data_IF_109511679301
#
_entry.id   IF_109511679301
#
_cell.length_a   1.000
_cell.length_b   1.000
_cell.length_c   1.000
_cell.angle_alpha   90.00
_cell.angle_beta   90.00
_cell.angle_gamma   90.00
#
_symmetry.space_group_name_H-M   'P 1'
#
loop_
_entity.id
_entity.type
_entity.pdbx_description
1 polymer ?
#
# COMPACT_ATOMS: atom_id res chain seq x y z
N UNK A 1 25.12 -0.53 29.94
CA UNK A 1 24.35 -1.04 28.97
C UNK A 1 23.38 -0.28 28.32
N UNK A 2 23.49 0.55 27.32
CA UNK A 2 22.13 1.06 27.52
C UNK A 2 20.70 0.33 27.03
N UNK A 3 19.60 0.41 27.89
CA UNK A 3 18.77 -0.46 27.48
C UNK A 3 18.23 0.01 25.96
N UNK A 4 17.86 -0.64 25.13
CA UNK A 4 17.66 -0.75 24.01
C UNK A 4 16.03 -0.34 23.98
N UNK A 5 15.21 0.86 23.69
CA UNK A 5 14.17 1.46 24.08
C UNK A 5 13.69 0.24 22.55
N UNK A 6 12.94 -1.01 22.97
CA UNK A 6 12.14 -1.64 22.17
C UNK A 6 11.12 -0.55 21.28
N UNK A 7 10.65 0.13 21.77
CA UNK A 7 9.72 1.36 21.49
C UNK A 7 10.01 2.36 20.35
N UNK A 8 11.47 2.57 19.99
CA UNK A 8 12.21 3.13 18.82
C UNK A 8 12.16 1.69 18.00
N UNK A 9 12.44 1.02 18.17
CA UNK A 9 12.92 -0.09 16.97
C UNK A 9 12.06 -0.38 16.62
N UNK A 10 10.53 -0.78 17.04
CA UNK A 10 9.63 -0.89 16.59
C UNK A 10 9.17 0.41 15.57
N UNK A 11 8.73 1.74 15.99
CA UNK A 11 8.66 2.78 15.35
C UNK A 11 9.38 2.75 14.06
N UNK A 12 10.70 2.46 13.73
CA UNK A 12 11.92 2.67 12.75
C UNK A 12 11.18 1.70 12.19
N UNK A 13 10.86 0.47 12.29
CA UNK A 13 10.22 -0.37 11.29
C UNK A 13 9.41 -0.13 10.90
N UNK A 14 8.34 0.43 11.00
CA UNK A 14 7.06 1.37 11.01
C UNK A 14 7.09 2.16 9.86
N UNK A 15 8.14 2.96 10.02
CA UNK A 15 8.55 3.83 8.89
C UNK A 15 8.76 2.90 8.07
N UNK A 16 10.17 2.65 7.63
CA UNK A 16 10.50 1.53 7.35
C UNK A 16 9.96 0.98 6.00
N UNK A 17 8.82 0.53 6.91
CA UNK A 17 7.48 -0.33 5.76
C UNK A 17 6.36 0.87 5.28
N UNK A 18 6.46 1.85 5.65
CA UNK A 18 5.33 2.90 5.11
C UNK A 18 6.34 3.91 4.21
N UNK A 19 7.73 3.49 4.19
CA UNK A 19 8.61 4.28 3.20
C UNK A 19 8.19 3.07 2.17
N UNK A 20 8.36 2.09 2.06
CA UNK A 20 8.19 0.94 0.97
C UNK A 20 7.04 0.89 0.46
N UNK A 21 6.30 1.33 1.32
CA UNK A 21 4.51 0.75 0.47
C UNK A 21 4.43 2.05 -0.02
N UNK A 22 4.39 3.64 0.28
CA UNK A 22 4.20 4.79 -0.55
C UNK A 22 5.05 4.89 -1.25
N UNK A 23 6.73 4.94 -1.52
CA UNK A 23 7.80 5.06 -2.15
C UNK A 23 7.92 3.95 -3.54
N UNK A 24 7.78 2.49 -2.89
CA UNK A 24 7.33 1.36 -3.87
C UNK A 24 6.20 1.94 -4.83
N UNK A 25 4.85 2.24 -4.10
CA UNK A 25 4.15 2.63 -5.59
C UNK A 25 4.59 3.79 -6.22
N UNK A 26 4.75 4.91 -5.78
CA UNK A 26 5.16 5.97 -6.72
C UNK A 26 6.67 5.42 -8.04
N UNK A 27 7.16 4.64 -7.43
CA UNK A 27 7.94 3.95 -8.49
C UNK A 27 7.67 3.23 -9.84
N UNK A 28 6.40 2.72 -9.05
CA UNK A 28 5.72 1.71 -9.89
C UNK A 28 5.07 2.71 -11.03
N UNK A 29 3.89 3.39 -10.61
CA UNK A 29 3.46 4.35 -11.27
C UNK A 29 4.16 5.23 -12.07
N UNK A 30 4.86 6.04 -11.88
CA UNK A 30 5.73 7.09 -12.12
C UNK A 30 7.05 6.32 -13.08
N UNK A 31 7.50 5.76 -13.08
CA UNK A 31 8.56 5.05 -14.22
C UNK A 31 8.16 3.34 -14.38
N UNK A 32 8.09 2.29 -13.55
CA UNK A 32 7.68 0.90 -14.07
C UNK A 32 7.00 1.00 -15.31
N UNK A 33 5.27 1.66 -14.98
CA UNK A 33 4.64 1.60 -16.14
C UNK A 33 4.51 2.62 -17.20
N UNK A 34 5.48 3.67 -17.51
CA UNK A 34 5.76 3.93 -18.69
C UNK A 34 6.58 3.39 -19.07
N UNK A 35 7.66 2.99 -18.78
CA UNK A 35 8.91 2.46 -18.97
C UNK A 35 8.70 1.17 -19.28
N UNK A 36 7.93 0.12 -19.11
CA UNK A 36 7.22 -1.43 -19.90
C UNK A 36 6.48 -0.97 -20.63
N UNK A 37 5.34 -0.16 -21.40
CA UNK A 37 4.31 0.34 -22.20
C UNK A 37 5.03 0.78 -23.27
N UNK A 38 6.14 2.06 -23.23
CA UNK A 38 7.06 2.45 -24.37
C UNK A 38 8.24 1.00 -24.63
N UNK A 39 8.17 0.20 -23.80
CA UNK A 39 9.15 -1.02 -24.30
C UNK A 39 8.81 -2.32 -24.87
N UNK A 40 7.94 -2.78 -24.21
CA UNK A 40 6.68 -3.35 -24.88
C UNK A 40 5.45 -3.14 -25.43
N UNK A 41 4.66 -4.09 -26.26
CA UNK A 41 3.62 -4.58 -26.89
C UNK A 41 2.45 -4.27 -25.67
N UNK A 42 1.13 -4.05 -25.73
CA UNK A 42 0.03 -4.13 -24.53
C UNK A 42 0.03 -5.34 -24.50
N UNK A 43 0.08 -6.78 -24.79
CA UNK A 43 -0.15 -7.46 -24.09
C UNK A 43 1.45 -8.53 -23.44
N UNK A 44 2.29 -8.37 -24.16
CA UNK A 44 3.22 -8.34 -22.75
C UNK A 44 3.41 -7.74 -21.39
N UNK A 45 3.14 -6.40 -22.09
CA UNK A 45 3.29 -5.10 -20.49
C UNK A 45 2.07 -5.49 -20.28
N UNK A 46 1.14 -6.04 -20.15
CA UNK A 46 -0.14 -6.10 -19.12
C UNK A 46 0.68 -7.65 -17.93
N UNK A 47 0.93 -8.53 -18.73
CA UNK A 47 1.16 -9.66 -17.97
C UNK A 47 2.48 -8.97 -17.29
N UNK A 48 3.44 -8.04 -17.71
CA UNK A 48 4.62 -8.09 -16.82
C UNK A 48 3.92 -7.10 -15.13
N UNK A 49 3.04 -6.29 -15.86
CA UNK A 49 2.47 -5.25 -15.03
C UNK A 49 1.58 -6.27 -13.62
N UNK A 50 0.89 -6.92 -14.42
CA UNK A 50 0.28 -8.07 -13.39
C UNK A 50 1.05 -8.47 -12.18
N UNK A 51 2.45 -9.35 -12.83
CA UNK A 51 3.08 -10.04 -11.93
C UNK A 51 4.08 -8.57 -10.80
N UNK A 52 4.19 -7.71 -11.53
CA UNK A 52 4.72 -6.65 -10.89
C UNK A 52 3.75 -6.33 -9.76
N UNK A 53 2.77 -5.94 -9.89
CA UNK A 53 1.15 -5.63 -8.92
C UNK A 53 1.09 -6.65 -8.00
N UNK A 54 1.15 -8.28 -8.20
CA UNK A 54 1.02 -9.11 -7.45
C UNK A 54 2.17 -9.36 -6.20
N UNK A 55 3.39 -9.36 -6.88
CA UNK A 55 4.46 -9.31 -5.68
C UNK A 55 4.76 -7.77 -4.73
N UNK A 56 3.92 -7.04 -5.68
CA UNK A 56 4.03 -5.79 -4.68
C UNK A 56 2.51 -5.71 -3.84
N UNK A 57 1.99 -6.68 -4.17
CA UNK A 57 0.27 -6.63 -3.54
C UNK A 57 0.73 -7.42 -2.21
N UNK A 58 1.44 -9.27 -2.42
CA UNK A 58 2.02 -9.81 -0.94
C UNK A 58 3.08 -8.84 -0.47
N UNK A 59 3.51 -7.91 -0.97
CA UNK A 59 4.82 -7.27 -0.19
C UNK A 59 3.89 -6.37 0.89
N UNK A 60 2.78 -5.74 0.17
CA UNK A 60 2.30 -5.12 1.07
C UNK A 60 1.18 -5.95 2.12
N UNK A 61 0.95 -6.97 2.14
CA UNK A 61 0.06 -7.85 2.76
C UNK A 61 1.45 -7.79 4.13
N UNK A 62 2.57 -8.52 4.01
CA UNK A 62 3.53 -8.58 4.90
C UNK A 62 3.62 -7.38 5.46
N UNK A 63 3.33 -5.80 5.52
CA UNK A 63 3.86 -4.58 5.72
C UNK A 63 2.52 -4.34 6.46
N UNK A 64 1.47 -4.50 6.25
CA UNK A 64 0.36 -4.37 6.87
C UNK A 64 0.48 -5.47 8.15
N UNK A 65 0.39 -6.46 8.09
CA UNK A 65 0.91 -7.39 9.54
C UNK A 65 2.18 -7.40 10.14
N UNK A 66 3.29 -6.44 9.06
CA UNK A 66 4.35 -5.56 10.48
C UNK A 66 3.66 -4.76 11.08
N UNK A 67 3.07 -3.89 10.36
CA UNK A 67 2.33 -2.45 11.16
C UNK A 67 1.27 -2.55 12.09
N UNK A 68 0.57 -3.91 12.10
CA UNK A 68 -0.51 -4.46 12.60
C UNK A 68 0.48 -4.97 14.05
N UNK A 69 0.86 -5.87 13.98
CA UNK A 69 1.95 -6.70 15.39
C UNK A 69 2.90 -5.03 15.98
N UNK A 70 2.92 -4.54 15.36
CA UNK A 70 4.32 -3.65 15.93
C UNK A 70 3.28 -2.74 16.76
N UNK A 71 2.08 -2.17 15.91
CA UNK A 71 1.01 -1.36 16.74
C UNK A 71 0.22 -1.66 17.99
N UNK A 72 0.11 -3.47 17.93
CA UNK A 72 -0.15 -4.01 18.85
C UNK A 72 0.45 -4.08 20.45
N UNK A 73 1.81 -4.29 19.72
CA UNK A 73 2.53 -4.54 20.83
C UNK A 73 3.03 -3.19 21.56
N UNK A 74 3.02 -1.90 20.76
CA UNK A 74 3.36 -1.16 21.49
C UNK A 74 2.20 -0.02 22.13
N UNK A 75 0.85 -0.41 21.96
CA UNK A 75 -0.37 -0.25 22.07
C UNK A 75 -0.75 -0.80 23.79
N UNK A 76 -0.18 -2.13 23.52
CA UNK A 76 0.24 -2.79 25.12
C UNK A 76 1.03 -2.66 25.77
N UNK A 77 2.31 -2.30 25.75
CA UNK A 77 3.32 -1.53 26.34
C UNK A 77 2.94 -0.25 26.48
N UNK A 78 2.81 0.82 26.10
CA UNK A 78 2.88 2.06 26.27
C UNK A 78 1.01 2.74 26.48
N UNK A 79 0.11 1.74 26.05
CA UNK A 79 -1.17 2.47 25.43
C UNK A 79 -1.85 3.16 27.12
N UNK A 80 -1.50 2.90 28.35
CA UNK A 80 -1.99 3.80 29.32
C UNK A 80 -1.05 5.03 29.79
N UNK A 81 -0.20 5.50 28.62
CA UNK A 81 0.28 7.13 28.99
C UNK A 81 0.30 7.67 27.60
N UNK A 82 -0.52 8.81 27.94
CA UNK A 82 -0.87 9.15 26.88
C UNK A 82 0.04 10.66 26.04
N UNK A 83 0.99 10.33 26.96
CA UNK A 83 2.55 11.86 26.84
C UNK A 83 3.33 11.17 25.77
N UNK A 84 3.48 9.92 25.72
CA UNK A 84 4.96 9.34 25.27
C UNK A 84 4.81 9.11 23.54
N UNK A 85 5.80 9.42 22.87
CA UNK A 85 6.06 9.80 21.16
C UNK A 85 5.55 8.19 21.15
N UNK A 86 5.73 6.86 22.06
CA UNK A 86 5.43 5.67 21.31
C UNK A 86 3.88 5.18 21.48
N UNK A 87 3.20 5.99 22.00
CA UNK A 87 1.52 5.97 22.22
C UNK A 87 0.76 5.58 20.78
N UNK A 88 -0.10 4.77 20.50
CA UNK A 88 -0.88 4.43 19.48
C UNK A 88 -2.36 4.93 19.45
N UNK A 89 -2.12 6.20 18.44
CA UNK A 89 -3.26 7.26 18.38
C UNK A 89 -4.93 6.46 17.20
N UNK A 90 -5.97 6.69 18.08
CA UNK A 90 -6.94 6.25 17.23
C UNK A 90 -6.92 6.17 15.76
N UNK A 91 -6.49 7.68 15.06
CA UNK A 91 -6.29 7.96 14.28
C UNK A 91 -5.27 6.77 13.31
N UNK A 92 -4.49 6.69 13.94
CA UNK A 92 -3.67 5.38 13.62
C UNK A 92 -4.37 4.22 12.54
N UNK A 93 -5.04 3.68 13.83
CA UNK A 93 -6.05 2.08 14.06
C UNK A 93 -7.17 2.63 13.15
N UNK A 94 -7.34 3.54 13.04
CA UNK A 94 -8.19 3.79 11.37
C UNK A 94 -7.91 4.07 10.39
N UNK A 95 -6.65 4.07 10.21
CA UNK A 95 -5.92 4.15 9.21
C UNK A 95 -5.36 3.25 8.38
N UNK A 96 -4.47 2.28 9.34
CA UNK A 96 -4.49 1.16 9.44
C UNK A 96 -5.59 -0.05 9.03
N UNK A 97 -6.93 0.40 9.26
CA UNK A 97 -8.12 -0.47 8.94
C UNK A 97 -8.32 -0.56 7.49
N UNK A 98 -8.50 0.82 7.65
CA UNK A 98 -8.72 1.85 6.03
C UNK A 98 -7.46 0.90 4.89
N UNK A 99 -6.97 1.40 5.78
CA UNK A 99 -5.33 0.59 4.75
C UNK A 99 -5.65 -1.08 4.41
N UNK A 100 -6.11 -1.85 5.39
CA UNK A 100 -6.46 -3.15 5.63
C UNK A 100 -7.34 -3.80 4.74
N UNK A 101 -8.70 -3.19 4.50
CA UNK A 101 -9.88 -3.17 3.90
C UNK A 101 -9.47 -2.61 2.71
N UNK A 102 -9.34 -1.72 2.41
CA UNK A 102 -8.57 -1.17 0.74
C UNK A 102 -7.80 -2.71 0.25
N UNK A 103 -6.47 -2.66 1.06
CA UNK A 103 -5.64 -3.94 0.39
C UNK A 103 -6.36 -5.42 -0.04
N UNK A 104 -7.23 -5.62 0.76
CA UNK A 104 -8.13 -6.71 0.63
C UNK A 104 -9.17 -6.50 -0.17
N UNK A 105 -9.92 -5.53 -0.27
CA UNK A 105 -10.55 -5.82 -1.82
C UNK A 105 -10.12 -5.50 -2.76
N UNK A 106 -8.43 -4.98 -3.16
CA UNK A 106 -8.06 -4.88 -4.21
C UNK A 106 -7.55 -6.14 -4.12
N UNK A 107 -6.84 -6.88 -3.49
CA UNK A 107 -6.03 -8.59 -3.74
C UNK A 107 -6.97 -9.59 -3.79
N UNK A 108 -8.09 -9.62 -3.07
CA UNK A 108 -9.29 -10.60 -2.80
C UNK A 108 -10.20 -10.76 -3.85
N UNK A 109 -10.83 -9.29 -4.14
CA UNK A 109 -12.03 -9.38 -4.88
C UNK A 109 -11.38 -8.68 -6.48
N UNK A 110 -11.29 -7.40 -6.71
CA UNK A 110 -11.01 -6.95 -7.42
C UNK A 110 -9.75 -7.35 -8.49
N UNK A 111 -8.81 -7.98 -8.03
CA UNK A 111 -7.41 -8.16 -9.10
C UNK A 111 -7.69 -9.40 -9.48
N UNK A 112 -8.62 -10.51 -8.96
CA UNK A 112 -9.18 -11.81 -9.69
C UNK A 112 -9.86 -11.70 -10.87
N UNK A 113 -11.05 -10.43 -10.68
CA UNK A 113 -11.94 -9.98 -11.66
C UNK A 113 -11.18 -9.34 -13.15
N UNK A 114 -10.39 -8.48 -12.39
CA UNK A 114 -9.58 -7.81 -13.33
C UNK A 114 -8.23 -8.70 -14.52
N UNK A 115 -7.87 -10.03 -13.65
CA UNK A 115 -7.48 -10.69 -14.28
C UNK A 115 -8.22 -11.81 -15.06
N UNK A 116 -9.69 -11.84 -14.96
CA UNK A 116 -10.49 -12.82 -15.38
C UNK A 116 -10.87 -11.91 -17.04
N UNK A 117 -11.18 -10.93 -16.59
CA UNK A 117 -11.49 -9.92 -17.85
C UNK A 117 -10.18 -9.58 -18.77
N UNK A 118 -9.28 -9.88 -18.01
CA UNK A 118 -7.18 -9.58 -19.39
C UNK A 118 -7.30 -10.47 -20.16
N UNK A 119 -7.52 -11.41 -19.09
CA UNK A 119 -7.17 -13.16 -20.51
C UNK A 119 -8.12 -13.37 -21.19
N UNK A 120 -9.76 -12.95 -20.75
CA UNK A 120 -10.70 -13.16 -21.89
C UNK A 120 -10.39 -11.54 -23.05
N UNK A 121 -9.74 -10.40 -22.71
CA UNK A 121 -9.52 -9.55 -23.93
C UNK A 121 -8.27 -9.90 -24.68
N UNK A 122 -7.45 -11.00 -23.75
CA UNK A 122 -6.51 -11.26 -24.65
C UNK A 122 -6.48 -12.64 -25.65
N UNK A 123 -7.56 -13.40 -25.27
CA UNK A 123 -7.95 -14.75 -25.95
C UNK A 123 -9.09 -14.27 -27.09
N UNK A 124 -10.19 -13.17 -27.19
CA UNK A 124 -10.68 -13.07 -28.23
C UNK A 124 -10.10 -12.89 -29.28
N UNK A 125 -10.48 -13.28 -30.55
CA UNK A 125 -9.86 -13.42 -31.67
C UNK A 125 -10.83 -12.30 -32.92
N UNK A 126 -12.21 -12.26 -32.45
CA UNK A 126 -12.48 -11.32 -33.07
C UNK A 126 -12.12 -10.04 -32.82
N UNK A 127 -12.57 -8.90 -33.71
CA UNK A 127 -11.96 -7.89 -33.56
C UNK A 127 -13.32 -6.77 -32.38
N UNK A 128 -14.40 -7.46 -32.77
CA UNK A 128 -15.50 -6.52 -31.88
C UNK A 128 -15.57 -7.30 -30.61
N UNK A 129 -15.38 -8.77 -30.14
CA UNK A 129 -15.58 -9.11 -29.02
C UNK A 129 -13.49 -8.97 -28.15
N UNK A 130 -13.11 -8.52 -28.90
CA UNK A 130 -11.69 -7.96 -28.45
C UNK A 130 -12.03 -6.66 -27.53
N UNK A 131 -12.85 -5.00 -28.55
CA UNK A 131 -13.20 -4.28 -28.18
C UNK A 131 -14.16 -4.31 -26.82
N UNK A 132 -15.15 -5.26 -26.74
CA UNK A 132 -15.78 -5.15 -26.00
C UNK A 132 -15.53 -5.54 -24.67
N UNK A 133 -14.85 -6.84 -24.43
CA UNK A 133 -13.72 -7.49 -23.46
C UNK A 133 -13.22 -6.32 -22.71
N UNK A 134 -12.08 -5.65 -23.50
CA UNK A 134 -11.31 -4.55 -23.21
C UNK A 134 -11.87 -3.46 -22.73
N UNK A 135 -12.83 -3.10 -22.93
CA UNK A 135 -13.60 -1.77 -22.29
C UNK A 135 -14.51 -2.24 -21.13
N UNK A 136 -14.50 -3.54 -20.92
CA UNK A 136 -15.26 -4.56 -19.67
C UNK A 136 -13.73 -4.29 -18.68
N UNK A 137 -12.87 -4.72 -18.98
CA UNK A 137 -11.29 -5.00 -18.65
C UNK A 137 -10.74 -3.53 -17.96
N UNK A 138 -11.06 -2.58 -18.64
CA UNK A 138 -10.31 -0.69 -18.75
C UNK A 138 -11.41 -0.52 -17.24
N UNK A 139 -12.51 -0.59 -17.65
CA UNK A 139 -14.03 -0.31 -16.49
C UNK A 139 -13.45 -0.68 -14.97
N UNK A 140 -13.21 -1.69 -15.11
CA UNK A 140 -13.08 -2.47 -13.73
C UNK A 140 -11.71 -1.84 -13.27
N UNK A 141 -10.55 -1.88 -14.50
CA UNK A 141 -9.17 -1.72 -13.69
C UNK A 141 -9.08 0.19 -13.88
N UNK A 142 -10.27 0.74 -14.07
CA UNK A 142 -10.49 2.03 -13.34
C UNK A 142 -10.34 2.36 -12.13
N UNK A 143 -11.44 1.30 -11.82
CA UNK A 143 -11.99 1.10 -10.16
C UNK A 143 -10.77 0.98 -9.35
N UNK A 144 -9.61 -0.21 -9.79
CA UNK A 144 -8.76 -0.69 -9.37
C UNK A 144 -7.86 0.24 -9.02
N UNK A 145 -7.52 1.01 -9.95
CA UNK A 145 -6.85 2.26 -9.94
C UNK A 145 -6.96 3.15 -8.75
N UNK A 146 -8.73 3.33 -8.77
CA UNK A 146 -8.81 4.57 -7.62
C UNK A 146 -8.51 3.67 -6.45
N UNK A 147 -8.94 2.57 -6.34
CA UNK A 147 -8.68 2.10 -4.82
C UNK A 147 -7.69 2.08 -4.65
N UNK A 148 -6.12 1.92 -5.21
CA UNK A 148 -4.99 2.05 -4.88
C UNK A 148 -4.98 3.39 -5.04
N UNK A 149 -5.35 4.02 -5.41
CA UNK A 149 -4.64 5.52 -4.87
C UNK A 149 -5.41 6.17 -3.31
N UNK A 150 -6.60 5.63 -3.37
CA UNK A 150 -7.25 6.04 -2.01
C UNK A 150 -6.65 5.05 -0.89
N UNK A 151 -5.95 3.78 -0.87
CA UNK A 151 -4.82 3.10 -0.33
C UNK A 151 -3.76 3.83 0.43
N UNK A 152 -2.94 4.69 -1.03
CA UNK A 152 -1.56 5.12 -0.99
C UNK A 152 -2.18 6.55 -0.29
N UNK A 153 -3.20 7.43 -0.31
CA UNK A 153 -3.75 8.05 0.39
C UNK A 153 -3.65 7.93 1.91
N UNK A 154 -4.41 6.94 2.30
CA UNK A 154 -4.05 5.94 3.45
C UNK A 154 -2.87 6.34 4.70
N UNK A 155 -2.03 5.34 3.57
CA UNK A 155 -0.53 5.30 3.88
C UNK A 155 0.47 6.26 4.21
N UNK A 156 0.02 6.91 3.24
CA UNK A 156 1.03 8.34 2.98
C UNK A 156 0.46 9.50 4.40
N UNK A 157 -1.14 9.11 4.53
CA UNK A 157 -1.39 9.94 6.19
C UNK A 157 -0.92 9.32 7.30
N UNK A 158 -0.87 8.48 7.38
CA UNK A 158 -0.11 7.65 8.45
C UNK A 158 1.31 7.23 8.29
N UNK A 159 2.03 7.73 7.38
CA UNK A 159 3.34 8.40 7.39
C UNK A 159 3.38 9.60 7.71
N UNK A 160 2.44 10.54 7.45
CA UNK A 160 2.66 11.94 8.18
C UNK A 160 2.76 11.76 9.39
N UNK A 161 1.59 11.32 9.82
CA UNK A 161 0.77 11.37 11.27
C UNK A 161 1.97 10.76 12.04
N UNK A 162 3.00 9.84 12.13
CA UNK A 162 4.26 9.22 12.23
C UNK A 162 5.40 10.48 12.26
N UNK A 163 5.52 10.95 11.13
CA UNK A 163 6.98 12.00 11.34
C UNK A 163 6.20 12.81 11.94
N UNK A 164 5.06 13.38 12.45
CA UNK A 164 4.83 14.31 12.89
C UNK A 164 5.19 13.65 14.53
N UNK A 165 5.02 13.51 14.66
CA UNK A 165 5.23 12.11 16.38
C UNK A 165 6.91 12.89 16.36
N UNK A 166 7.23 12.55 15.55
CA UNK A 166 8.83 12.95 15.83
C UNK A 166 9.40 13.95 15.81
N UNK A 167 8.59 14.84 14.36
CA UNK A 167 8.61 16.34 15.08
C UNK A 167 8.57 16.98 16.03
N UNK A 168 7.68 16.85 16.93
CA UNK A 168 6.71 17.46 17.77
C UNK A 168 7.87 17.57 19.11
N UNK A 169 8.11 16.08 19.09
CA UNK A 169 8.75 15.96 20.49
C UNK A 169 10.31 16.24 20.08
N UNK A 170 10.68 16.29 18.84
CA UNK A 170 12.21 17.11 19.38
C UNK A 170 12.09 18.44 19.09
N UNK A 171 10.73 19.11 19.18
CA UNK A 171 10.62 20.07 19.27
C UNK A 171 10.35 20.76 20.54
N UNK A 172 9.51 19.67 21.60
CA UNK A 172 9.57 19.86 22.95
C UNK A 172 10.96 19.57 23.93
N UNK A 173 11.78 18.86 23.26
CA UNK A 173 13.11 18.50 24.12
C UNK A 173 13.67 19.67 23.93
N UNK A 174 13.56 20.50 22.88
CA UNK A 174 14.41 21.49 22.62
C UNK A 174 13.99 22.84 23.44
N UNK A 175 12.74 22.72 24.20
CA UNK A 175 12.67 23.79 25.25
C UNK A 175 13.14 23.41 26.70
#
# INVERSE_FOLDING_TARGET
>A
MKRINWGVVGFLFELCALILWVGGLVVIIALVIPAVFNSFGMEPAGHFLRRVFDGFGLMNVWILILLSVVAGIRFRAFGHTPSEMFAVSSVEWWLLAGMTLMTFSILVILGPQAMALQEEAFAAVSKEDKDIAYAEFFRLHMVVRACHLVNFGLAASLFIVKVRKILFHRSMAAR
#
